data_IF_190019292179
#
_entry.id   IF_190019292179
#
_cell.length_a   1.000
_cell.length_b   1.000
_cell.length_c   1.000
_cell.angle_alpha   90.00
_cell.angle_beta   90.00
_cell.angle_gamma   90.00
#
_symmetry.space_group_name_H-M   'P 1'
#
loop_
_entity.id
_entity.type
_entity.pdbx_description
1 polymer ?
#
# COMPACT_ATOMS: atom_id res chain seq x y z
N UNK A 1 20.64 0.68 9.69
CA UNK A 1 21.18 -0.17 8.73
C UNK A 1 21.73 0.28 7.84
N UNK A 2 22.45 0.33 6.74
CA UNK A 2 23.15 0.76 5.98
C UNK A 2 22.23 0.67 4.71
N UNK A 3 21.32 1.39 4.10
CA UNK A 3 20.51 0.61 2.98
C UNK A 3 21.45 0.49 1.39
N UNK A 4 22.25 -0.27 0.91
CA UNK A 4 23.55 -0.78 0.25
C UNK A 4 22.48 -1.26 -1.07
N UNK A 5 23.02 -0.30 -2.41
CA UNK A 5 22.41 -0.72 -3.36
C UNK A 5 20.44 0.02 -3.49
N UNK A 6 20.46 -0.35 -4.85
CA UNK A 6 18.97 0.54 -5.36
C UNK A 6 18.71 1.99 -5.22
N UNK A 7 19.40 3.07 -4.71
CA UNK A 7 19.55 3.97 -4.83
C UNK A 7 18.34 4.69 -5.88
N UNK A 8 18.72 4.16 -7.33
CA UNK A 8 17.89 4.66 -8.21
C UNK A 8 16.33 4.24 -8.22
N UNK A 9 16.31 3.25 -7.92
CA UNK A 9 14.71 2.92 -7.42
C UNK A 9 14.24 3.53 -6.26
N UNK A 10 15.39 3.44 -5.46
CA UNK A 10 14.43 4.34 -4.28
C UNK A 10 14.25 5.95 -4.42
N UNK A 11 14.94 6.41 -5.55
CA UNK A 11 15.07 7.56 -5.85
C UNK A 11 14.00 8.33 -6.80
N UNK A 12 13.60 6.77 -7.78
CA UNK A 12 11.91 6.85 -8.55
C UNK A 12 10.99 6.78 -7.55
N UNK A 13 10.93 6.12 -6.17
CA UNK A 13 9.60 5.75 -6.12
C UNK A 13 9.21 7.49 -4.96
N UNK A 14 10.71 7.92 -4.57
CA UNK A 14 10.55 8.82 -3.72
C UNK A 14 10.15 10.06 -4.81
N UNK A 15 10.58 10.35 -5.87
CA UNK A 15 9.77 11.18 -6.99
C UNK A 15 8.34 10.91 -6.96
N UNK A 16 7.67 9.98 -7.08
CA UNK A 16 7.00 9.65 -7.07
C UNK A 16 5.33 10.24 -5.86
N UNK A 17 6.19 9.87 -4.78
CA UNK A 17 6.10 10.41 -3.55
C UNK A 17 5.76 11.71 -3.55
N UNK A 18 6.65 12.46 -4.06
CA UNK A 18 6.17 13.73 -4.36
C UNK A 18 5.91 14.73 -5.44
N UNK A 19 4.61 13.51 -5.88
CA UNK A 19 3.85 14.04 -6.65
C UNK A 19 2.57 14.91 -6.49
N UNK A 20 1.98 15.53 -7.08
CA UNK A 20 0.73 16.06 -6.44
C UNK A 20 -0.43 15.84 -7.22
N UNK A 21 -0.47 14.71 -8.05
CA UNK A 21 -1.16 13.77 -9.02
C UNK A 21 -1.01 12.67 -7.88
N UNK A 22 -2.24 11.87 -8.17
CA UNK A 22 -2.28 10.34 -7.52
C UNK A 22 -1.48 9.39 -8.29
N UNK A 23 -1.09 8.13 -7.44
CA UNK A 23 0.22 7.30 -8.38
C UNK A 23 -0.19 6.44 -8.14
N UNK A 24 0.44 4.82 -9.20
CA UNK A 24 0.23 3.77 -8.55
C UNK A 24 1.67 3.43 -8.95
N UNK A 25 2.46 2.65 -7.96
CA UNK A 25 3.95 2.10 -7.85
C UNK A 25 3.78 1.06 -8.32
N UNK A 26 3.93 -0.14 -9.13
CA UNK A 26 3.91 -1.23 -9.05
C UNK A 26 5.43 -2.00 -9.23
N UNK A 27 5.90 -2.46 -7.93
CA UNK A 27 7.14 -3.05 -7.43
C UNK A 27 7.00 -4.52 -7.75
N UNK A 28 7.69 -5.56 -8.52
CA UNK A 28 7.94 -6.89 -8.81
C UNK A 28 9.34 -7.32 -8.88
N UNK A 29 9.48 -8.74 -8.70
CA UNK A 29 10.39 -9.26 -8.83
C UNK A 29 10.60 -10.39 -8.16
N UNK A 30 11.59 -11.41 -8.18
CA UNK A 30 11.96 -12.27 -7.59
C UNK A 30 11.73 -12.57 -5.95
N UNK A 31 11.78 -13.59 -5.69
CA UNK A 31 11.12 -13.78 -3.72
C UNK A 31 12.73 -13.41 -2.90
N UNK A 32 12.80 -12.37 -1.91
CA UNK A 32 14.06 -12.18 -1.20
C UNK A 32 14.79 -11.33 -2.27
N UNK A 33 14.40 -10.33 -3.30
CA UNK A 33 15.61 -9.38 -3.33
C UNK A 33 15.61 -8.11 -2.80
N UNK A 34 14.67 -8.16 -1.35
CA UNK A 34 14.61 -6.88 -0.91
C UNK A 34 13.38 -5.78 -1.41
N UNK A 35 12.36 -6.21 -2.03
CA UNK A 35 11.65 -5.62 -2.35
C UNK A 35 10.80 -4.65 -1.07
N UNK A 36 10.36 -5.32 -0.31
CA UNK A 36 9.80 -4.99 1.05
C UNK A 36 10.84 -3.83 2.07
N UNK A 37 11.91 -4.49 1.93
CA UNK A 37 12.67 -3.23 2.38
C UNK A 37 13.15 -2.07 1.54
N UNK A 38 13.16 -2.07 0.49
CA UNK A 38 13.38 -0.79 -0.36
C UNK A 38 11.86 0.28 -0.44
N UNK A 39 10.55 -0.20 -0.68
CA UNK A 39 8.93 -0.05 0.24
C UNK A 39 9.66 1.51 1.80
N UNK A 40 9.69 0.36 2.46
CA UNK A 40 9.55 0.42 3.77
C UNK A 40 10.80 1.58 3.87
N UNK A 41 11.81 1.71 3.29
CA UNK A 41 12.79 2.90 3.13
C UNK A 41 12.34 4.05 2.96
N UNK A 42 11.79 3.47 1.63
CA UNK A 42 11.17 5.15 0.62
C UNK A 42 10.12 5.55 1.22
N UNK A 43 9.14 4.96 2.13
CA UNK A 43 7.94 5.63 2.66
C UNK A 43 8.38 5.83 4.05
N UNK A 44 9.59 5.87 4.64
CA UNK A 44 9.86 6.49 6.10
C UNK A 44 9.73 8.01 5.81
N UNK A 45 9.33 8.54 7.04
CA UNK A 45 8.33 9.51 7.44
C UNK A 45 7.16 9.89 5.97
N UNK A 46 7.09 9.22 5.75
CA UNK A 46 5.47 9.41 5.21
C UNK A 46 4.29 8.92 5.73
N UNK A 47 2.92 9.31 5.89
CA UNK A 47 1.90 9.17 6.63
C UNK A 47 1.64 7.74 5.37
N UNK A 48 1.92 6.45 6.19
CA UNK A 48 1.66 5.62 5.38
C UNK A 48 0.87 4.31 6.10
N UNK A 49 0.16 3.78 5.26
CA UNK A 49 -0.38 2.36 5.54
C UNK A 49 0.30 1.08 5.33
N UNK A 50 1.46 0.28 5.64
CA UNK A 50 1.76 -0.80 5.11
C UNK A 50 0.99 -1.87 5.76
N UNK A 51 0.13 -2.67 4.44
CA UNK A 51 -0.31 -4.16 4.77
C UNK A 51 0.51 -5.34 3.93
N UNK A 52 0.27 -6.31 4.85
CA UNK A 52 0.87 -7.57 4.39
C UNK A 52 -0.70 -8.61 3.84
N UNK A 53 -0.99 -8.19 2.72
CA UNK A 53 -2.12 -9.04 2.07
C UNK A 53 -1.70 -10.90 2.35
N UNK A 54 -2.44 -11.86 2.49
CA UNK A 54 -2.55 -12.96 3.45
C UNK A 54 -3.44 -13.48 2.36
N UNK A 55 -3.01 -14.94 1.99
CA UNK A 55 -3.57 -16.07 1.39
C UNK A 55 -5.08 -16.12 2.01
N UNK A 56 -6.10 -16.41 1.82
CA UNK A 56 -7.32 -16.81 2.61
C UNK A 56 -8.39 -15.61 2.61
N UNK A 57 -9.13 -15.41 3.79
CA UNK A 57 -10.30 -14.48 3.64
C UNK A 57 -10.14 -13.58 4.49
N UNK A 58 -11.06 -12.19 4.82
CA UNK A 58 -10.80 -10.93 5.60
C UNK A 58 -9.78 -10.22 5.62
N UNK A 59 -9.13 -10.10 4.13
CA UNK A 59 -8.10 -8.88 3.65
C UNK A 59 -8.04 -7.49 4.48
N UNK A 60 -9.76 -7.18 3.63
CA UNK A 60 -10.56 -6.24 3.92
C UNK A 60 -10.78 -5.22 5.53
N UNK A 61 -11.09 -6.27 6.13
CA UNK A 61 -10.88 -6.33 7.78
C UNK A 61 -9.63 -5.88 8.44
N UNK A 62 -8.87 -6.86 7.98
CA UNK A 62 -7.36 -6.65 8.66
C UNK A 62 -6.49 -5.99 8.29
N UNK A 63 -6.93 -5.44 7.15
CA UNK A 63 -6.54 -3.86 6.02
C UNK A 63 -7.45 -2.46 6.76
N UNK A 64 -8.48 -2.71 7.15
CA UNK A 64 -9.21 -1.90 7.82
C UNK A 64 -8.55 -1.27 9.22
N UNK A 65 -8.12 -2.93 10.05
CA UNK A 65 -8.12 -2.75 11.67
C UNK A 65 -6.41 -2.10 11.23
N UNK A 66 -5.86 -2.44 10.39
CA UNK A 66 -4.44 -1.99 10.38
C UNK A 66 -4.05 -0.59 10.33
N UNK A 67 -5.30 0.18 9.18
CA UNK A 67 -5.22 2.05 8.97
C UNK A 67 -6.11 2.19 10.15
N UNK A 68 -6.86 1.83 10.97
CA UNK A 68 -7.50 2.13 12.09
C UNK A 68 -6.39 2.39 13.26
N UNK A 69 -5.13 1.66 13.43
CA UNK A 69 -4.44 2.00 14.81
C UNK A 69 -3.32 2.97 14.30
N UNK A 70 -3.21 3.37 12.81
CA UNK A 70 -2.34 4.68 12.37
C UNK A 70 -3.35 5.84 12.50
N UNK A 71 -3.83 5.78 11.77
CA UNK A 71 -5.39 6.82 11.39
C UNK A 71 -6.70 6.57 11.95
N UNK A 72 -6.78 6.92 13.42
CA UNK A 72 -8.12 6.45 14.45
C UNK A 72 -9.67 7.14 13.30
N UNK A 73 -9.29 7.97 12.80
CA UNK A 73 -10.50 8.68 12.09
C UNK A 73 -10.98 7.49 10.75
N UNK A 74 -10.42 6.46 10.51
CA UNK A 74 -10.79 5.20 9.78
C UNK A 74 -11.55 4.15 10.46
N UNK A 75 -12.07 4.44 12.04
CA UNK A 75 -12.86 3.52 12.38
C UNK A 75 -14.39 3.62 12.57
N UNK A 76 -14.24 4.65 11.86
CA UNK A 76 -16.06 5.22 11.25
C UNK A 76 -16.17 4.90 9.72
N UNK A 77 -15.05 4.83 8.83
CA UNK A 77 -15.00 4.68 7.46
C UNK A 77 -15.85 3.07 7.43
N UNK A 78 -16.53 3.34 6.11
CA UNK A 78 -17.31 2.13 5.68
C UNK A 78 -16.64 0.64 5.35
N UNK A 79 -16.78 -0.27 5.74
CA UNK A 79 -16.00 -1.51 5.50
C UNK A 79 -16.30 -1.83 3.90
N UNK A 80 -15.59 -0.90 3.18
CA UNK A 80 -15.56 -1.58 1.62
C UNK A 80 -14.02 -0.90 0.95
N UNK A 81 -13.08 -1.37 0.07
CA UNK A 81 -11.95 -1.59 -0.65
C UNK A 81 -12.34 0.85 -0.72
N UNK A 82 -13.08 0.99 -1.86
CA UNK A 82 -13.59 2.25 -2.27
C UNK A 82 -13.23 3.35 -0.87
N UNK A 83 -14.31 3.07 -0.23
CA UNK A 83 -14.47 4.07 0.85
C UNK A 83 -13.06 4.30 1.42
N UNK A 84 -12.40 3.04 1.79
CA UNK A 84 -10.90 2.99 2.84
C UNK A 84 -9.99 3.53 1.82
N UNK A 85 -9.86 3.34 0.58
CA UNK A 85 -9.18 4.20 -0.39
C UNK A 85 -9.27 5.56 -0.07
N UNK A 86 -10.63 5.93 -0.33
CA UNK A 86 -11.15 7.29 -0.86
C UNK A 86 -10.21 8.03 0.51
N UNK A 87 -10.62 7.37 2.11
CA UNK A 87 -10.40 8.08 3.52
C UNK A 87 -9.17 8.12 3.72
N UNK A 88 -8.13 7.57 2.98
CA UNK A 88 -6.44 7.25 2.79
C UNK A 88 -6.25 7.88 1.62
N UNK A 89 -6.71 8.41 0.78
CA UNK A 89 -6.55 9.35 -0.51
C UNK A 89 -5.20 9.98 0.03
N UNK A 90 -4.67 10.55 1.16
CA UNK A 90 -3.73 12.02 1.28
C UNK A 90 -2.54 10.74 2.23
N UNK A 91 -2.33 9.51 1.91
CA UNK A 91 -1.42 8.70 2.98
C UNK A 91 -0.77 7.93 1.49
N UNK A 92 0.30 7.12 2.17
CA UNK A 92 0.63 6.17 1.14
C UNK A 92 0.06 4.56 1.51
N UNK A 93 -0.27 4.29 0.88
CA UNK A 93 -0.71 2.78 0.58
C UNK A 93 0.02 1.76 0.51
N UNK A 94 0.65 0.75 1.32
CA UNK A 94 1.48 -0.21 0.44
C UNK A 94 0.40 -1.33 0.73
N UNK A 95 0.56 -2.06 -0.14
CA UNK A 95 -0.25 -3.83 -0.25
C UNK A 95 1.01 -4.45 -0.48
N UNK A 96 1.04 -4.99 0.16
CA UNK A 96 2.41 -6.48 0.21
C UNK A 96 1.70 -7.56 -0.17
N UNK A 97 2.75 -8.38 -1.31
CA UNK A 97 1.78 -9.63 -1.71
C UNK A 97 0.25 -9.37 -2.64
N UNK A 98 -0.29 -8.17 -3.33
CA UNK A 98 -0.93 -7.95 -4.04
C UNK A 98 -1.84 -9.13 -4.51
N UNK A 99 -0.92 -10.18 -4.86
CA UNK A 99 -1.99 -11.26 -5.64
C UNK A 99 -3.14 -11.78 -4.85
N UNK A 100 -2.73 -11.99 -3.60
CA UNK A 100 -3.72 -12.42 -2.60
C UNK A 100 -4.71 -12.13 -2.13
N UNK A 101 -4.63 -10.58 -2.47
CA UNK A 101 -6.12 -9.64 -2.52
C UNK A 101 -6.47 -9.59 -3.79
N UNK A 102 -6.23 -9.53 -4.91
CA UNK A 102 -6.75 -10.11 -6.32
C UNK A 102 -7.90 -11.42 -6.08
N UNK A 103 -7.37 -12.00 -5.56
CA UNK A 103 -7.51 -14.04 -5.33
C UNK A 103 -8.76 -13.59 -4.74
N UNK A 104 -8.92 -13.16 -3.27
CA UNK A 104 -9.32 -13.15 -2.67
C UNK A 104 -11.05 -12.08 -3.06
N UNK A 105 -10.83 -11.22 -3.57
CA UNK A 105 -11.81 -10.09 -4.03
C UNK A 105 -11.04 -9.55 -5.77
N UNK A 106 -11.68 -10.09 -6.53
CA UNK A 106 -11.60 -9.59 -8.00
C UNK A 106 -12.05 -8.22 -8.34
N UNK A 107 -12.81 -7.26 -7.53
CA UNK A 107 -13.57 -6.27 -8.07
C UNK A 107 -12.43 -5.30 -7.96
N UNK A 108 -11.67 -5.06 -6.78
CA UNK A 108 -10.55 -4.17 -6.53
C UNK A 108 -9.71 -3.83 -8.13
N UNK A 109 -9.15 -4.39 -8.57
CA UNK A 109 -8.68 -3.69 -10.07
C UNK A 109 -9.86 -2.33 -10.60
N UNK A 110 -11.03 -3.10 -10.53
CA UNK A 110 -12.02 -2.23 -11.12
C UNK A 110 -12.39 -0.75 -9.78
N UNK A 111 -12.42 -1.23 -8.62
CA UNK A 111 -12.03 0.03 -7.79
C UNK A 111 -10.93 1.01 -8.34
N UNK A 112 -9.54 0.51 -8.22
CA UNK A 112 -8.42 1.32 -8.62
C UNK A 112 -8.61 2.06 -9.90
N UNK A 113 -9.54 1.69 -11.24
CA UNK A 113 -10.14 2.59 -12.09
C UNK A 113 -10.98 3.65 -11.60
N UNK A 114 -11.54 3.66 -10.70
CA UNK A 114 -12.42 4.81 -9.93
C UNK A 114 -12.02 5.94 -9.41
N UNK A 115 -11.06 5.79 -8.65
CA UNK A 115 -10.56 6.46 -7.86
C UNK A 115 -9.34 7.14 -8.50
#
# INVERSE_FOLDING_TARGET
MIFVNREKELEAIKKRLESKSLELIIVYGRRRIGKTSLILKAIEGYPSVYYLAVEGKNNLLKFKQTAERLFPEIKHVKEDWESLFYALKDKVIVIDEFPYLIEEDNSIPSIFQRI
#
